data_IF_731767303524
#
_entry.id   IF_731767303524
#
_cell.length_a   1.000
_cell.length_b   1.000
_cell.length_c   1.000
_cell.angle_alpha   90.00
_cell.angle_beta   90.00
_cell.angle_gamma   90.00
#
_symmetry.space_group_name_H-M   'P 1'
#
loop_
_entity.id
_entity.type
_entity.pdbx_description
1 polymer ?
#
# COMPACT_ATOMS: atom_id res chain seq x y z
N UNK A 1 2.46 -44.29 -50.23
CA UNK A 1 2.70 -44.46 -48.70
C UNK A 1 3.55 -42.94 -48.67
N UNK A 2 2.83 -41.61 -47.92
CA UNK A 2 3.28 -40.95 -47.74
C UNK A 2 4.28 -40.34 -46.41
N UNK A 3 5.97 -40.62 -46.33
CA UNK A 3 6.20 -40.52 -45.24
C UNK A 3 6.55 -39.25 -44.82
N UNK A 4 5.81 -39.38 -43.23
CA UNK A 4 5.28 -38.14 -43.06
C UNK A 4 6.51 -37.89 -41.78
N UNK A 5 7.19 -36.93 -42.62
CA UNK A 5 8.77 -36.51 -41.61
C UNK A 5 8.10 -36.63 -39.98
N UNK A 6 8.69 -36.31 -38.95
CA UNK A 6 8.27 -36.22 -37.73
C UNK A 6 8.46 -34.99 -37.40
N UNK A 7 7.68 -33.86 -36.56
CA UNK A 7 7.49 -32.62 -36.48
C UNK A 7 9.60 -31.88 -35.57
N UNK A 8 9.13 -30.95 -36.38
CA UNK A 8 10.88 -30.35 -35.40
C UNK A 8 10.87 -30.25 -34.47
N UNK A 9 12.04 -30.53 -33.40
CA UNK A 9 12.03 -30.65 -31.98
C UNK A 9 11.43 -29.37 -31.33
N UNK A 10 10.96 -29.52 -30.72
CA UNK A 10 10.38 -28.17 -29.66
C UNK A 10 11.49 -27.86 -29.02
N UNK A 11 12.10 -26.31 -29.38
CA UNK A 11 13.24 -25.71 -28.53
C UNK A 11 12.92 -25.90 -26.94
N UNK A 12 13.82 -26.31 -26.96
CA UNK A 12 14.29 -27.03 -25.24
C UNK A 12 14.49 -25.99 -24.71
N UNK A 13 13.70 -24.78 -23.54
CA UNK A 13 13.66 -23.90 -22.58
C UNK A 13 15.08 -24.05 -22.50
N UNK A 14 15.88 -23.11 -22.30
CA UNK A 14 17.23 -22.87 -21.96
C UNK A 14 17.27 -23.62 -20.30
N UNK A 15 18.11 -24.78 -20.73
CA UNK A 15 18.86 -25.54 -19.43
C UNK A 15 18.96 -24.73 -18.04
N UNK A 16 18.31 -25.43 -17.03
CA UNK A 16 18.08 -24.68 -15.69
C UNK A 16 19.45 -23.95 -15.19
N UNK A 17 20.45 -24.02 -15.18
CA UNK A 17 21.14 -23.17 -14.99
C UNK A 17 21.51 -21.54 -16.01
N UNK A 18 21.17 -22.08 -17.10
CA UNK A 18 21.45 -20.89 -18.45
C UNK A 18 20.44 -19.87 -17.58
N UNK A 19 19.08 -20.69 -17.34
CA UNK A 19 18.23 -19.76 -16.89
C UNK A 19 18.16 -19.09 -15.44
N UNK A 20 18.88 -19.41 -14.44
CA UNK A 20 19.31 -19.19 -13.27
C UNK A 20 20.01 -18.12 -13.64
N UNK A 21 21.38 -18.26 -14.47
CA UNK A 21 21.90 -16.91 -14.58
C UNK A 21 21.51 -16.08 -15.46
N UNK A 22 20.88 -16.11 -16.25
CA UNK A 22 20.02 -14.91 -17.33
C UNK A 22 19.02 -14.03 -15.77
N UNK A 23 18.08 -14.74 -14.80
CA UNK A 23 17.38 -13.90 -13.78
C UNK A 23 18.43 -13.32 -13.03
N UNK A 24 20.03 -13.80 -12.72
CA UNK A 24 20.55 -12.99 -11.51
C UNK A 24 21.09 -11.96 -12.43
N UNK A 25 21.75 -11.84 -13.94
CA UNK A 25 22.03 -10.78 -14.29
C UNK A 25 21.20 -9.63 -14.68
N UNK A 26 19.90 -10.29 -14.93
CA UNK A 26 18.61 -9.41 -15.23
C UNK A 26 18.23 -8.37 -13.74
N UNK A 27 18.13 -9.01 -12.96
CA UNK A 27 17.73 -8.54 -11.64
C UNK A 27 18.92 -8.01 -11.43
N UNK A 28 20.24 -7.76 -11.07
CA UNK A 28 21.45 -7.08 -11.17
C UNK A 28 21.40 -6.12 -11.81
N UNK A 29 21.17 -5.91 -12.81
CA UNK A 29 20.80 -4.59 -13.42
C UNK A 29 19.70 -3.66 -13.07
N UNK A 30 18.84 -4.60 -12.91
CA UNK A 30 17.48 -4.09 -12.53
C UNK A 30 17.87 -2.90 -11.62
N UNK A 31 18.31 -3.79 -10.16
CA UNK A 31 18.47 -3.34 -9.10
C UNK A 31 19.59 -2.31 -9.09
N UNK A 32 20.45 -2.01 -10.09
CA UNK A 32 21.38 -0.74 -10.08
C UNK A 32 20.41 0.38 -10.76
N UNK A 33 19.70 -0.32 -11.85
CA UNK A 33 18.80 1.05 -12.41
C UNK A 33 17.95 1.42 -11.23
N UNK A 34 17.09 0.69 -10.32
CA UNK A 34 16.30 0.86 -9.25
C UNK A 34 16.98 1.92 -8.76
N UNK A 35 18.12 1.59 -7.77
CA UNK A 35 18.91 2.28 -6.91
C UNK A 35 19.22 3.38 -7.64
N UNK A 36 19.90 3.67 -8.86
CA UNK A 36 20.11 4.87 -9.69
C UNK A 36 18.88 5.82 -9.93
N UNK A 37 17.77 5.24 -10.32
CA UNK A 37 16.46 6.34 -10.44
C UNK A 37 16.01 6.66 -9.17
N UNK A 38 16.13 5.51 -8.36
CA UNK A 38 15.34 6.36 -6.74
C UNK A 38 16.57 7.25 -6.63
N UNK A 39 17.81 7.38 -6.88
CA UNK A 39 18.75 8.25 -5.68
C UNK A 39 18.70 9.77 -7.04
N UNK A 40 18.03 10.04 -8.12
CA UNK A 40 17.90 10.92 -8.94
C UNK A 40 16.37 11.41 -8.85
N UNK A 41 15.18 11.01 -8.85
CA UNK A 41 13.89 11.12 -8.96
C UNK A 41 13.35 10.89 -7.77
N UNK A 42 14.06 10.19 -6.83
CA UNK A 42 13.20 9.82 -5.69
C UNK A 42 12.28 8.51 -5.71
N UNK A 43 12.34 8.13 -4.44
CA UNK A 43 11.48 6.69 -3.99
C UNK A 43 9.93 6.46 -4.78
N UNK A 44 9.91 5.75 -5.60
CA UNK A 44 8.78 5.95 -6.52
C UNK A 44 7.30 5.16 -5.84
N UNK A 45 6.94 6.24 -4.53
CA UNK A 45 5.83 6.33 -4.28
C UNK A 45 4.89 7.02 -4.16
N UNK A 46 4.95 8.56 -4.72
CA UNK A 46 4.20 9.19 -5.29
C UNK A 46 3.52 8.92 -6.40
N UNK A 47 4.17 8.46 -7.79
CA UNK A 47 3.21 8.01 -8.39
C UNK A 47 2.93 6.52 -9.18
N UNK A 48 1.99 5.92 -8.95
CA UNK A 48 1.41 4.94 -9.22
C UNK A 48 2.24 4.08 -10.33
N UNK A 49 2.17 5.35 -11.66
CA UNK A 49 2.73 4.80 -12.87
C UNK A 49 4.39 4.23 -12.90
N UNK A 50 4.86 5.39 -11.78
CA UNK A 50 6.22 4.83 -11.80
C UNK A 50 6.37 3.84 -11.09
N UNK A 51 5.69 3.59 -10.20
CA UNK A 51 5.94 2.56 -9.43
C UNK A 51 5.37 1.17 -10.24
N UNK A 52 4.70 1.34 -10.37
CA UNK A 52 4.13 -0.20 -11.56
C UNK A 52 5.23 0.06 -12.59
N UNK A 53 5.75 0.87 -12.96
CA UNK A 53 6.67 0.78 -14.58
C UNK A 53 8.09 0.04 -13.79
N UNK A 54 8.23 0.57 -12.66
CA UNK A 54 9.44 -0.02 -11.91
C UNK A 54 9.36 -1.82 -11.45
N UNK A 55 7.90 -1.97 -11.24
CA UNK A 55 7.66 -3.61 -10.81
C UNK A 55 7.43 -4.19 -12.21
N UNK A 56 6.94 -3.78 -13.13
CA UNK A 56 6.97 -4.03 -14.83
C UNK A 56 8.16 -4.18 -14.86
N UNK A 57 9.09 -3.47 -14.77
CA UNK A 57 10.51 -4.03 -15.10
C UNK A 57 11.27 -4.93 -14.45
N UNK A 58 11.01 -4.93 -13.43
CA UNK A 58 10.97 -6.26 -12.07
C UNK A 58 10.85 -7.47 -12.50
N UNK A 59 9.29 -7.56 -13.48
CA UNK A 59 9.03 -8.76 -13.74
C UNK A 59 9.34 -9.20 -15.23
N UNK A 60 10.27 -8.22 -15.88
CA UNK A 60 10.43 -8.44 -17.37
C UNK A 60 12.13 -9.04 -17.25
N UNK A 61 12.90 -8.15 -15.71
CA UNK A 61 14.23 -8.43 -15.48
C UNK A 61 14.03 -10.24 -14.99
N UNK A 62 13.03 -10.55 -14.43
CA UNK A 62 12.55 -11.51 -13.16
C UNK A 62 12.89 -13.10 -14.48
N UNK A 63 12.02 -12.89 -15.48
CA UNK A 63 11.22 -13.30 -16.83
C UNK A 63 12.32 -13.53 -18.04
N UNK A 64 13.03 -12.33 -18.05
CA UNK A 64 13.37 -12.45 -19.70
C UNK A 64 13.94 -13.44 -20.57
N UNK A 65 13.76 -14.68 -20.01
CA UNK A 65 13.37 -15.68 -20.90
C UNK A 65 11.84 -15.60 -21.64
N UNK A 66 11.33 -14.83 -21.37
CA UNK A 66 10.01 -15.03 -21.86
C UNK A 66 10.07 -14.17 -23.48
N UNK A 67 9.07 -14.45 -24.04
CA UNK A 67 8.54 -13.62 -25.44
C UNK A 67 7.69 -12.05 -25.08
N UNK A 68 7.86 -11.33 -25.63
CA UNK A 68 7.67 -10.09 -25.18
C UNK A 68 6.14 -9.83 -25.60
N UNK A 69 5.03 -10.51 -25.82
CA UNK A 69 4.13 -10.71 -25.72
C UNK A 69 3.30 -11.08 -23.85
N UNK A 70 4.40 -11.72 -23.45
CA UNK A 70 4.07 -12.59 -21.81
C UNK A 70 4.30 -11.61 -21.27
N UNK A 71 5.17 -10.21 -21.29
CA UNK A 71 5.49 -9.41 -20.47
C UNK A 71 4.53 -8.10 -20.19
N UNK A 72 3.85 -7.89 -21.83
CA UNK A 72 2.21 -7.37 -21.79
C UNK A 72 1.36 -7.76 -20.90
N UNK A 73 0.99 -9.08 -20.56
CA UNK A 73 0.30 -9.47 -19.90
C UNK A 73 0.00 -8.46 -18.19
N UNK A 74 1.32 -8.52 -17.81
CA UNK A 74 1.15 -7.40 -16.65
C UNK A 74 0.88 -6.20 -16.73
N UNK A 75 0.81 -5.62 -17.85
CA UNK A 75 -0.22 -4.16 -18.62
C UNK A 75 -1.46 -4.63 -18.22
N UNK A 76 -2.00 -5.64 -18.92
CA UNK A 76 -3.07 -5.86 -18.64
C UNK A 76 -3.93 -6.04 -17.43
N UNK A 77 -3.40 -7.34 -16.57
CA UNK A 77 -3.57 -7.31 -15.57
C UNK A 77 -3.69 -6.81 -14.36
N UNK A 78 -2.31 -5.32 -14.53
CA UNK A 78 -2.21 -4.85 -13.50
C UNK A 78 -3.24 -3.02 -14.19
N UNK A 79 -3.68 -3.28 -15.01
CA UNK A 79 -4.26 -1.94 -15.43
C UNK A 79 -5.48 -1.04 -14.64
N UNK A 80 -6.49 -2.21 -14.71
CA UNK A 80 -7.06 -1.82 -13.33
C UNK A 80 -7.39 -0.93 -12.09
N UNK A 81 -5.93 -1.74 -11.01
CA UNK A 81 -5.36 -1.15 -10.41
C UNK A 81 -4.55 -0.12 -10.40
N UNK A 82 -3.93 0.32 -11.55
CA UNK A 82 -2.89 1.24 -11.77
C UNK A 82 -4.06 2.29 -12.21
N UNK A 83 -5.09 2.04 -13.00
CA UNK A 83 -6.09 3.42 -13.50
C UNK A 83 -7.14 3.46 -12.01
N UNK A 84 -7.68 3.07 -11.11
CA UNK A 84 -8.01 3.27 -10.12
C UNK A 84 -6.87 4.45 -9.33
N UNK A 85 -5.78 3.83 -8.58
CA UNK A 85 -4.85 4.81 -8.25
C UNK A 85 -4.49 5.50 -8.68
N UNK A 86 -4.08 5.88 -10.31
CA UNK A 86 -3.78 7.62 -11.10
C UNK A 86 -5.49 8.12 -10.87
N UNK A 87 -6.37 7.62 -11.35
CA UNK A 87 -7.70 8.43 -10.85
C UNK A 87 -7.76 8.60 -9.21
N UNK A 88 -7.58 8.20 -8.34
CA UNK A 88 -7.03 8.61 -6.73
C UNK A 88 -6.16 9.71 -6.74
N UNK A 89 -5.30 9.52 -7.66
CA UNK A 89 -3.83 10.97 -7.73
C UNK A 89 -4.84 12.06 -8.16
N UNK A 90 -5.62 11.88 -9.48
CA UNK A 90 -6.17 13.17 -10.27
C UNK A 90 -7.40 13.25 -9.67
N UNK A 91 -7.77 12.79 -8.63
CA UNK A 91 -9.30 13.16 -8.19
C UNK A 91 -9.12 14.29 -6.81
N UNK A 92 -7.87 13.40 -6.47
CA UNK A 92 -6.61 14.40 -5.02
C UNK A 92 -7.05 16.24 -6.07
N UNK A 93 -6.81 16.42 -6.80
CA UNK A 93 -6.42 17.73 -7.24
C UNK A 93 -7.59 18.52 -7.81
N UNK A 94 -8.96 17.93 -7.93
CA UNK A 94 -10.59 18.73 -8.15
C UNK A 94 -10.95 18.74 -6.39
N UNK A 95 -10.64 17.75 -5.36
CA UNK A 95 -11.89 17.72 -4.46
C UNK A 95 -11.14 18.36 -3.58
N UNK A 96 -10.38 18.93 -3.24
CA UNK A 96 -9.27 19.83 -2.46
C UNK A 96 -10.08 21.04 -1.54
N UNK A 97 -11.04 21.62 -2.90
CA UNK A 97 -11.71 23.02 -2.93
C UNK A 97 -13.28 22.73 -2.62
N UNK A 98 -13.98 21.35 -2.56
CA UNK A 98 -15.56 21.26 -3.07
C UNK A 98 -16.24 21.37 -1.57
N UNK A 99 -15.06 20.86 -1.05
CA UNK A 99 -16.19 20.52 0.56
C UNK A 99 -15.54 20.88 1.75
N UNK A 100 -15.81 21.49 2.86
CA UNK A 100 -14.99 21.88 4.40
C UNK A 100 -15.04 20.48 4.67
N UNK A 101 -13.83 20.20 5.58
CA UNK A 101 -13.31 18.77 6.30
C UNK A 101 -14.29 18.36 7.07
N UNK A 102 -14.61 17.50 7.78
CA UNK A 102 -14.86 16.52 9.02
C UNK A 102 -13.88 17.11 9.78
N UNK A 103 -13.92 17.45 11.10
CA UNK A 103 -12.68 17.62 12.02
C UNK A 103 -12.91 16.78 13.50
N UNK A 104 -14.06 17.62 13.84
CA UNK A 104 -14.28 17.54 15.54
C UNK A 104 -14.97 15.90 15.39
N UNK A 105 -15.81 15.57 14.37
CA UNK A 105 -16.52 14.05 14.95
C UNK A 105 -14.78 12.88 15.05
N UNK A 106 -13.69 13.13 14.27
CA UNK A 106 -12.47 12.68 14.10
C UNK A 106 -12.14 12.78 15.87
N UNK A 107 -11.72 14.06 16.51
CA UNK A 107 -11.14 14.33 17.45
C UNK A 107 -11.99 13.67 18.86
N UNK A 108 -13.03 14.21 18.82
CA UNK A 108 -14.04 13.88 19.86
C UNK A 108 -14.23 12.09 19.48
N UNK A 109 -14.16 11.30 18.77
CA UNK A 109 -14.31 9.85 18.63
C UNK A 109 -12.70 9.38 19.51
N UNK A 110 -11.64 9.64 18.96
CA UNK A 110 -10.52 9.81 19.81
C UNK A 110 -10.63 9.73 21.25
N UNK A 111 -10.73 11.33 21.44
CA UNK A 111 -11.29 11.77 22.97
C UNK A 111 -12.08 10.82 24.03
N UNK A 112 -13.19 10.25 23.48
CA UNK A 112 -14.01 9.31 23.71
C UNK A 112 -13.38 8.14 24.18
N UNK A 113 -12.52 7.56 23.30
CA UNK A 113 -12.06 6.57 22.96
C UNK A 113 -10.63 6.08 24.00
N UNK A 114 -10.08 7.03 24.47
CA UNK A 114 -8.97 7.23 24.61
C UNK A 114 -8.45 8.22 25.87
N UNK A 115 -9.28 9.83 26.00
CA UNK A 115 -9.12 10.66 26.87
C UNK A 115 -8.93 9.94 27.96
N UNK A 116 -10.02 9.21 28.77
CA UNK A 116 -9.60 8.84 30.01
C UNK A 116 -7.86 8.68 30.79
N UNK A 117 -7.06 7.84 29.69
CA UNK A 117 -5.87 7.38 29.54
C UNK A 117 -4.89 8.68 28.96
N UNK A 118 -5.24 9.92 28.21
CA UNK A 118 -4.65 10.37 27.79
C UNK A 118 -4.81 11.96 28.73
N UNK A 119 -5.36 12.04 29.58
CA UNK A 119 -5.82 13.10 30.19
C UNK A 119 -7.11 14.29 29.28
N UNK A 120 -7.95 13.91 28.00
CA UNK A 120 -8.60 13.90 28.02
C UNK A 120 -8.14 14.86 25.97
N UNK A 121 -6.90 14.38 26.15
CA UNK A 121 -6.53 15.02 24.76
C UNK A 121 -6.39 13.57 23.52
N UNK A 122 -6.25 13.85 22.67
CA UNK A 122 -6.13 13.07 21.34
C UNK A 122 -4.91 11.99 21.19
N UNK A 123 -4.84 10.68 21.18
CA UNK A 123 -3.40 9.83 21.16
C UNK A 123 -2.46 11.05 20.54
N UNK A 124 -2.56 11.36 19.45
CA UNK A 124 -1.48 11.67 18.41
C UNK A 124 -1.04 13.12 19.47
N UNK A 125 -1.60 14.05 20.05
CA UNK A 125 -1.23 15.13 20.89
C UNK A 125 -0.11 14.65 22.16
N UNK A 126 -0.80 13.05 22.92
CA UNK A 126 -0.02 12.80 23.88
C UNK A 126 0.85 11.54 23.55
N UNK A 127 1.00 11.60 22.65
CA UNK A 127 2.04 10.81 21.38
C UNK A 127 3.42 11.50 21.49
N UNK A 128 2.67 12.77 20.79
CA UNK A 128 3.72 13.82 20.70
C UNK A 128 4.42 14.30 21.78
N UNK A 129 3.54 14.90 22.49
CA UNK A 129 4.27 15.23 23.63
C UNK A 129 5.12 14.39 25.01
N UNK A 130 4.92 13.21 24.80
CA UNK A 130 5.74 12.27 25.32
C UNK A 130 6.92 11.53 24.46
N UNK A 131 6.88 11.72 23.49
CA UNK A 131 7.93 10.84 22.57
C UNK A 131 8.73 11.79 21.95
N UNK A 132 8.16 12.82 20.58
CA UNK A 132 8.11 13.60 19.46
C UNK A 132 9.29 15.00 20.63
N UNK A 133 10.35 15.33 20.27
CA UNK A 133 11.58 16.24 20.55
C UNK A 133 12.36 17.01 19.42
N UNK A 134 11.36 17.96 19.42
CA UNK A 134 11.65 19.36 18.50
C UNK A 134 13.16 19.49 17.60
N UNK A 135 14.35 19.08 18.57
CA UNK A 135 15.59 19.56 18.19
C UNK A 135 16.47 18.53 17.91
N UNK A 136 15.67 17.28 18.09
CA UNK A 136 16.62 15.63 17.95
C UNK A 136 16.23 14.91 17.05
N UNK A 137 16.06 14.44 15.72
CA UNK A 137 15.36 13.41 14.95
C UNK A 137 15.96 11.86 16.15
N UNK A 138 14.69 11.24 16.67
CA UNK A 138 15.26 10.07 17.25
C UNK A 138 15.05 9.18 16.89
N UNK A 139 16.55 7.68 16.93
CA UNK A 139 16.42 6.73 15.72
C UNK A 139 15.08 6.10 15.94
N UNK A 140 14.43 6.25 16.66
CA UNK A 140 12.70 5.44 16.34
C UNK A 140 12.13 6.23 15.21
N UNK A 141 12.28 7.33 14.68
CA UNK A 141 11.20 8.28 13.65
C UNK A 141 12.14 7.78 12.49
N UNK A 142 13.30 6.61 11.99
CA UNK A 142 13.78 6.22 11.52
C UNK A 142 12.84 4.92 10.83
N UNK A 143 12.47 4.66 12.25
CA UNK A 143 11.83 3.29 11.98
C UNK A 143 10.35 3.54 12.12
N UNK A 144 9.68 4.74 12.31
CA UNK A 144 8.14 5.59 11.97
C UNK A 144 8.31 5.29 10.47
N UNK A 145 9.68 5.99 9.97
CA UNK A 145 9.50 6.34 8.35
C UNK A 145 9.83 5.27 7.45
N UNK A 146 10.28 4.55 7.69
CA UNK A 146 10.22 3.02 7.37
C UNK A 146 9.03 1.97 7.39
N UNK A 147 8.58 2.09 8.24
CA UNK A 147 7.38 1.54 8.21
C UNK A 147 6.44 2.43 7.98
N UNK A 148 6.52 3.81 7.98
CA UNK A 148 5.23 5.13 7.06
C UNK A 148 5.11 4.70 5.84
N UNK A 149 6.56 4.42 5.01
CA UNK A 149 6.56 3.83 3.48
C UNK A 149 6.31 2.33 2.88
N UNK A 150 6.37 1.60 4.23
CA UNK A 150 6.12 0.10 3.69
C UNK A 150 5.17 -0.02 3.13
N UNK A 151 3.96 0.43 3.58
CA UNK A 151 3.08 -0.02 3.04
C UNK A 151 3.00 0.13 1.54
N UNK A 152 3.44 1.06 0.95
CA UNK A 152 3.42 1.63 -0.80
C UNK A 152 4.61 0.44 -1.50
N UNK A 153 5.02 -0.26 -0.64
CA UNK A 153 6.23 -1.13 -1.45
C UNK A 153 5.12 -2.78 -0.73
N UNK A 154 5.23 -3.37 0.19
CA UNK A 154 4.07 -4.12 0.71
C UNK A 154 3.06 -4.79 -0.31
N UNK A 155 2.25 -4.29 -0.20
CA UNK A 155 0.58 -4.49 -1.31
C UNK A 155 1.11 -5.15 -2.45
N UNK A 156 2.11 -4.02 -3.31
CA UNK A 156 2.70 -3.89 -4.58
C UNK A 156 3.57 -5.85 -4.77
N UNK A 157 4.42 -5.48 -3.86
CA UNK A 157 5.30 -6.86 -3.88
C UNK A 157 4.40 -7.72 -3.74
N UNK A 158 3.14 -7.86 -2.85
CA UNK A 158 2.75 -9.28 -2.47
C UNK A 158 1.85 -9.69 -3.74
N UNK A 159 1.81 -8.52 -4.17
CA UNK A 159 0.59 -8.92 -5.67
C UNK A 159 1.71 -9.17 -6.59
N UNK A 160 3.04 -8.52 -6.91
CA UNK A 160 3.72 -8.93 -7.61
C UNK A 160 3.78 -10.52 -7.78
N UNK A 161 4.55 -10.73 -6.11
CA UNK A 161 4.79 -12.42 -5.72
C UNK A 161 3.59 -13.29 -6.33
N UNK A 162 2.87 -12.85 -5.94
CA UNK A 162 1.47 -13.98 -6.00
C UNK A 162 1.30 -13.86 -7.81
N UNK A 163 1.39 -12.76 -8.23
CA UNK A 163 1.40 -12.60 -10.01
C UNK A 163 2.52 -13.50 -10.47
N UNK A 164 3.20 -13.60 -9.99
CA UNK A 164 4.44 -14.92 -10.49
C UNK A 164 4.39 -16.11 -10.20
N UNK A 165 3.67 -16.41 -8.87
CA UNK A 165 3.94 -17.71 -8.19
C UNK A 165 2.38 -18.80 -8.30
N UNK A 166 1.40 -17.65 -8.29
CA UNK A 166 0.12 -17.98 -8.04
C UNK A 166 -0.97 -17.33 -8.20
N UNK A 167 -1.46 -17.58 -9.48
CA UNK A 167 -2.30 -16.33 -10.37
C UNK A 167 -3.80 -16.45 -9.84
N UNK A 168 -4.08 -17.44 -9.47
CA UNK A 168 -5.46 -17.78 -8.58
C UNK A 168 -4.74 -17.17 -7.19
N UNK A 169 -4.36 -17.04 -6.53
CA UNK A 169 -4.42 -16.03 -5.07
C UNK A 169 -4.00 -14.60 -5.63
N UNK A 170 -3.31 -14.68 -6.39
CA UNK A 170 -3.35 -12.68 -7.30
C UNK A 170 -4.66 -12.43 -7.74
N UNK A 171 -5.43 -13.26 -8.37
CA UNK A 171 -6.59 -12.66 -8.41
C UNK A 171 -7.29 -12.69 -7.15
N UNK A 172 -7.49 -13.21 -6.24
CA UNK A 172 -8.00 -13.45 -5.15
C UNK A 172 -7.93 -12.19 -4.41
N UNK A 173 -6.36 -11.69 -4.60
CA UNK A 173 -5.74 -10.65 -3.62
C UNK A 173 -6.04 -9.19 -4.11
N UNK A 174 -5.90 -9.19 -5.22
CA UNK A 174 -5.84 -7.95 -6.15
C UNK A 174 -7.61 -7.60 -6.30
N UNK A 175 -8.87 -8.24 -6.50
CA UNK A 175 -10.00 -8.30 -5.89
C UNK A 175 -10.09 -7.28 -4.73
N UNK A 176 -9.44 -7.78 -4.10
CA UNK A 176 -9.62 -7.57 -2.14
C UNK A 176 -9.19 -5.93 -2.44
N UNK A 177 -7.89 -5.54 -2.97
CA UNK A 177 -6.84 -4.55 -2.75
C UNK A 177 -7.79 -3.75 -3.90
N UNK A 178 -8.20 -4.12 -4.66
CA UNK A 178 -9.05 -3.32 -5.45
C UNK A 178 -10.29 -2.70 -5.02
N UNK A 179 -11.16 -3.36 -4.52
CA UNK A 179 -12.27 -3.03 -3.99
C UNK A 179 -12.13 -2.04 -2.89
N UNK A 180 -10.96 -2.37 -2.22
CA UNK A 180 -10.70 -1.85 -0.84
C UNK A 180 -10.04 -0.07 -1.54
N UNK A 181 -9.60 -0.42 -2.50
CA UNK A 181 -9.03 1.06 -2.66
C UNK A 181 -10.17 2.00 -3.16
N UNK A 182 -11.27 1.13 -4.08
CA UNK A 182 -12.37 1.97 -4.74
C UNK A 182 -12.76 1.94 -3.67
N UNK A 183 -13.38 1.63 -2.33
CA UNK A 183 -13.97 1.91 -1.48
C UNK A 183 -14.13 3.14 -0.61
N UNK A 184 -12.04 2.99 -0.46
CA UNK A 184 -11.46 4.17 0.33
C UNK A 184 -11.45 5.43 -0.42
N UNK A 185 -11.14 5.43 -1.99
CA UNK A 185 -11.56 6.43 -2.93
C UNK A 185 -13.05 7.23 -2.80
N UNK A 186 -14.34 6.27 -2.44
CA UNK A 186 -15.18 6.66 -2.90
C UNK A 186 -15.66 7.42 -1.25
N UNK A 187 -15.15 7.06 0.12
CA UNK A 187 -15.61 7.59 1.30
C UNK A 187 -14.60 9.26 1.14
N UNK A 188 -13.33 9.06 0.69
CA UNK A 188 -12.68 10.10 0.59
C UNK A 188 -13.74 11.48 -0.10
N UNK A 189 -14.19 11.25 -0.91
CA UNK A 189 -15.08 12.44 -1.79
C UNK A 189 -16.45 12.52 -1.24
N UNK A 190 -16.94 11.45 -0.47
CA UNK A 190 -18.43 11.97 0.73
C UNK A 190 -17.93 12.42 1.68
N UNK A 191 -16.66 12.02 2.75
CA UNK A 191 -16.38 12.60 3.51
C UNK A 191 -15.05 12.56 3.87
N UNK A 192 -14.95 14.24 3.36
CA UNK A 192 -13.19 14.25 3.27
C UNK A 192 -13.05 14.53 5.08
N UNK A 193 -12.37 14.48 5.24
CA UNK A 193 -11.64 14.17 7.08
C UNK A 193 -10.13 14.64 7.09
N UNK A 194 -10.73 15.95 7.98
CA UNK A 194 -8.64 16.38 8.20
C UNK A 194 -8.37 15.50 8.93
N UNK A 195 -6.55 15.82 8.98
CA UNK A 195 -5.78 14.54 10.04
C UNK A 195 -5.52 15.57 11.09
N UNK A 196 -4.61 15.26 11.91
CA UNK A 196 -4.76 15.36 13.13
C UNK A 196 -3.12 16.96 13.03
N UNK A 197 -2.35 16.63 12.07
CA UNK A 197 -1.30 17.66 11.52
C UNK A 197 -2.02 19.28 10.67
N UNK A 198 -3.05 18.87 10.03
CA UNK A 198 -4.30 20.06 10.00
C UNK A 198 -4.83 20.08 10.67
N UNK A 199 -5.48 19.63 11.78
CA UNK A 199 -6.66 20.29 12.56
C UNK A 199 -5.40 20.90 13.61
N UNK A 200 -4.00 20.28 13.68
CA UNK A 200 -3.18 21.40 14.48
C UNK A 200 -2.56 22.72 13.70
N UNK A 201 -2.38 22.71 12.77
CA UNK A 201 -2.51 23.70 11.48
C UNK A 201 -3.26 25.26 11.77
N UNK A 202 -4.76 24.55 11.65
CA UNK A 202 -5.86 25.26 12.00
C UNK A 202 -6.27 25.46 13.28
N UNK A 203 -5.35 25.51 14.36
CA UNK A 203 -5.88 25.51 16.11
C UNK A 203 -7.20 25.03 16.58
N UNK A 204 -7.57 23.69 15.44
CA UNK A 204 -8.79 23.08 15.97
C UNK A 204 -8.48 21.91 17.19
N UNK A 205 -6.34 21.81 17.39
CA UNK A 205 -6.59 21.14 18.45
C UNK A 205 -5.60 22.14 20.14
N UNK A 206 -5.98 21.51 21.00
CA UNK A 206 -5.42 22.22 21.77
C UNK A 206 -3.90 22.28 22.13
N UNK A 207 -3.10 21.61 21.77
CA UNK A 207 -1.54 21.53 21.19
C UNK A 207 -1.14 21.34 19.14
N UNK A 208 0.17 21.73 19.83
CA UNK A 208 0.99 21.53 18.11
C UNK A 208 0.91 19.96 18.36
N UNK A 209 0.82 19.65 16.92
CA UNK A 209 1.47 18.51 16.26
C UNK A 209 2.00 18.84 15.02
N UNK A 210 3.14 18.21 15.29
CA UNK A 210 4.18 18.35 13.78
C UNK A 210 3.94 17.02 12.80
N UNK A 211 4.02 17.39 11.91
CA UNK A 211 3.73 16.10 10.96
C UNK A 211 5.27 15.09 10.62
N UNK A 212 5.66 14.30 11.13
CA UNK A 212 6.79 14.07 11.50
C UNK A 212 6.56 12.46 10.33
N UNK A 213 6.31 12.12 9.76
CA UNK A 213 6.16 10.78 9.02
C UNK A 213 7.54 10.41 8.23
N UNK A 214 8.38 11.13 8.20
CA UNK A 214 9.63 11.46 6.66
C UNK A 214 10.55 11.93 7.94
N UNK A 215 10.82 12.56 9.08
CA UNK A 215 11.77 12.68 9.73
C UNK A 215 13.03 11.80 9.62
N UNK A 216 12.47 10.60 9.95
CA UNK A 216 13.81 9.26 9.93
C UNK A 216 14.52 9.22 8.68
N UNK A 217 14.24 10.30 7.41
CA UNK A 217 15.15 9.90 5.98
C UNK A 217 16.41 11.27 6.54
N UNK A 218 16.18 11.99 7.07
CA UNK A 218 17.18 13.19 7.41
C UNK A 218 18.14 12.11 8.47
N UNK A 219 17.55 11.87 9.13
CA UNK A 219 18.52 10.97 10.38
C UNK A 219 19.86 10.01 9.64
N UNK A 220 19.12 9.78 8.40
CA UNK A 220 20.47 8.68 7.43
C UNK A 220 20.45 9.25 6.98
N UNK A 221 20.75 10.41 6.41
CA UNK A 221 21.70 10.85 5.37
C UNK A 221 20.96 11.13 4.12
N UNK A 222 20.21 10.73 3.91
CA UNK A 222 19.10 10.54 2.37
C UNK A 222 17.78 12.14 2.28
N UNK A 223 18.91 12.95 2.55
CA UNK A 223 18.11 14.45 2.74
C UNK A 223 17.69 14.48 1.71
N UNK A 224 18.21 14.16 0.14
CA UNK A 224 17.34 14.93 -1.38
C UNK A 224 16.22 13.70 -0.91
N UNK A 225 15.77 12.08 -0.90
CA UNK A 225 15.22 11.61 -0.98
C UNK A 225 13.84 12.01 0.44
N UNK A 226 14.58 12.15 1.65
CA UNK A 226 13.60 12.89 2.39
C UNK A 226 12.74 14.31 1.42
N UNK A 227 13.90 15.12 1.21
CA UNK A 227 13.64 16.35 0.73
C UNK A 227 12.06 16.35 -0.59
N UNK A 228 12.53 15.00 -1.15
CA UNK A 228 12.19 14.74 -2.59
C UNK A 228 10.54 14.55 -1.95
N UNK A 229 10.81 13.54 -1.52
CA UNK A 229 9.18 13.01 -0.50
C UNK A 229 8.37 13.96 0.17
N UNK A 230 9.40 14.46 1.07
CA UNK A 230 8.37 15.88 1.57
C UNK A 230 7.89 16.80 0.20
N UNK A 231 8.42 17.24 -0.46
CA UNK A 231 7.69 18.14 -1.43
C UNK A 231 6.69 16.79 -2.05
N UNK A 232 6.90 16.30 -2.87
CA UNK A 232 6.18 15.23 -3.52
C UNK A 232 4.47 14.82 -2.43
N UNK A 233 4.81 14.80 -1.13
CA UNK A 233 4.45 14.98 -0.25
C UNK A 233 3.49 15.89 0.28
N UNK A 234 3.86 17.16 0.01
CA UNK A 234 3.21 18.39 0.05
C UNK A 234 1.98 18.99 -1.07
N UNK A 235 2.53 18.35 -2.15
CA UNK A 235 1.89 18.43 -3.54
C UNK A 235 0.97 17.82 -3.28
N UNK A 236 1.23 16.24 -3.27
CA UNK A 236 0.26 15.46 -3.16
C UNK A 236 0.11 14.80 -1.83
N UNK A 237 -0.72 15.92 -1.11
CA UNK A 237 -1.07 15.16 -0.05
C UNK A 237 -2.93 15.40 -0.27
N UNK A 238 -2.98 14.70 0.23
CA UNK A 238 -4.86 15.55 0.16
C UNK A 238 -5.32 16.33 1.78
N UNK A 239 -5.41 17.06 2.10
CA UNK A 239 -5.23 17.78 3.39
C UNK A 239 -5.98 17.20 4.08
N UNK A 240 -7.11 16.62 2.97
CA UNK A 240 -7.97 16.54 4.17
C UNK A 240 -8.84 14.37 4.04
N UNK A 241 -8.11 13.69 3.30
CA UNK A 241 -8.18 12.53 3.59
C UNK A 241 -8.30 11.46 4.45
N UNK A 242 -8.22 11.51 5.81
CA UNK A 242 -7.98 10.59 6.57
C UNK A 242 -8.71 9.29 7.08
N UNK A 243 -9.69 9.69 6.73
CA UNK A 243 -10.80 8.33 7.11
C UNK A 243 -11.44 8.09 5.91
N UNK A 244 -11.31 6.24 5.26
CA UNK A 244 -10.45 5.46 6.25
C UNK A 244 -8.91 5.64 5.97
N UNK A 245 -8.16 5.29 7.11
CA UNK A 245 -6.55 5.21 6.86
C UNK A 245 -6.59 4.07 5.96
N UNK A 246 -5.98 3.83 4.06
CA UNK A 246 -5.80 3.06 4.05
C UNK A 246 -4.25 2.81 3.98
N UNK A 247 -3.57 3.24 4.80
CA UNK A 247 -1.95 2.71 5.02
C UNK A 247 -2.29 1.78 5.63
N UNK A 248 -3.07 1.92 6.70
CA UNK A 248 -3.87 0.72 8.14
C UNK A 248 -4.30 -0.40 7.11
N UNK A 249 -5.16 0.03 6.37
CA UNK A 249 -6.15 -0.88 5.59
C UNK A 249 -5.59 -1.88 5.38
N UNK A 250 -4.24 -1.20 3.94
CA UNK A 250 -3.26 -2.08 3.28
C UNK A 250 -2.38 -3.12 4.24
N UNK A 251 -2.25 -2.41 5.17
CA UNK A 251 -1.06 -3.28 6.03
C UNK A 251 -1.75 -4.60 6.82
N UNK A 252 -3.23 -4.16 7.12
CA UNK A 252 -4.08 -5.44 7.50
C UNK A 252 -4.79 -6.03 6.84
N UNK A 253 -4.64 -5.93 5.09
CA UNK A 253 -5.29 -6.65 4.16
C UNK A 253 -3.96 -7.50 3.56
N UNK A 254 -2.89 -6.77 3.79
CA UNK A 254 -1.96 -7.92 3.51
C UNK A 254 -1.63 -9.06 4.92
N UNK A 255 -1.62 -8.94 6.01
CA UNK A 255 -1.89 -9.79 6.66
C UNK A 255 -2.99 -10.56 6.59
N UNK A 256 -4.09 -10.04 6.65
CA UNK A 256 -5.39 -10.94 6.92
C UNK A 256 -4.93 -12.01 5.55
N UNK A 257 -4.98 -11.77 4.53
CA UNK A 257 -4.84 -12.35 3.50
C UNK A 257 -3.87 -13.26 3.73
N UNK A 258 -2.89 -13.83 4.90
CA UNK A 258 -2.17 -14.77 4.65
C UNK A 258 -2.74 -15.06 6.37
N UNK A 259 -3.24 -14.80 7.39
CA UNK A 259 -3.31 -15.25 8.46
C UNK A 259 -3.83 -16.83 8.31
N UNK A 260 -5.11 -17.31 7.47
CA UNK A 260 -5.21 -18.70 6.87
C UNK A 260 -4.48 -19.54 6.59
N UNK A 261 -3.37 -18.81 5.39
CA UNK A 261 -2.81 -19.63 5.54
C UNK A 261 -0.85 -20.16 6.11
N UNK A 262 -0.90 -19.73 7.50
CA UNK A 262 0.28 -19.55 8.39
C UNK A 262 -0.49 -20.32 9.69
N UNK A 263 0.43 -20.95 10.37
CA UNK A 263 0.43 -21.14 11.83
C UNK A 263 -0.16 -20.59 12.61
N UNK A 264 -0.97 -20.42 13.25
CA UNK A 264 -1.41 -19.30 14.63
C UNK A 264 -0.39 -19.03 15.72
N UNK A 265 0.72 -20.13 15.53
CA UNK A 265 1.76 -19.20 16.38
C UNK A 265 2.74 -18.19 15.98
N UNK A 266 2.60 -17.58 14.38
CA UNK A 266 2.95 -16.67 13.42
C UNK A 266 2.06 -15.46 13.59
N UNK A 267 0.70 -15.46 14.28
CA UNK A 267 -0.04 -14.53 14.06
C UNK A 267 0.57 -13.30 14.72
N UNK A 268 1.37 -13.49 16.28
CA UNK A 268 1.55 -12.31 16.60
C UNK A 268 2.20 -11.33 16.10
N UNK A 269 3.18 -12.21 15.29
CA UNK A 269 4.44 -11.51 14.45
C UNK A 269 4.21 -11.22 13.17
N UNK A 270 2.64 -11.50 13.06
CA UNK A 270 1.75 -10.96 11.61
C UNK A 270 1.29 -9.56 11.85
N UNK A 271 0.35 -9.86 13.02
CA UNK A 271 0.09 -8.72 13.33
C UNK A 271 0.74 -7.29 13.43
N UNK A 272 1.62 -7.68 14.33
CA UNK A 272 2.91 -6.33 14.55
C UNK A 272 3.36 -6.17 13.74
N UNK A 273 2.70 -5.74 12.31
CA UNK A 273 2.95 -5.34 11.35
C UNK A 273 2.03 -4.09 11.21
N UNK A 274 0.86 -4.27 11.17
CA UNK A 274 -0.30 -3.22 11.19
C UNK A 274 -0.42 -2.50 12.53
N UNK A 275 -0.62 -3.02 13.38
CA UNK A 275 -0.28 -2.42 14.78
C UNK A 275 0.76 -1.16 14.66
N UNK A 276 2.66 -1.65 13.99
CA UNK A 276 3.18 -0.87 14.37
C UNK A 276 3.05 0.22 13.09
N UNK A 277 2.47 0.27 12.19
CA UNK A 277 1.66 1.08 11.48
C UNK A 277 0.82 2.20 11.70
N UNK A 278 0.04 1.57 12.62
CA UNK A 278 -1.14 1.88 13.62
C UNK A 278 -0.65 3.26 14.36
N UNK A 279 0.75 2.72 14.82
CA UNK A 279 1.59 3.15 16.19
C UNK A 279 2.23 4.58 15.36
N UNK A 280 2.36 3.72 13.94
CA UNK A 280 3.35 5.08 13.23
C UNK A 280 2.70 6.29 12.76
N UNK A 281 1.57 6.27 12.12
CA UNK A 281 0.20 7.35 11.65
C UNK A 281 0.08 8.13 12.81
N UNK A 282 -0.30 7.72 13.68
CA UNK A 282 -1.27 7.98 15.20
C UNK A 282 0.57 9.43 15.63
N UNK A 283 1.43 8.43 16.14
CA UNK A 283 2.60 9.01 16.76
C UNK A 283 2.81 10.70 15.31
N UNK A 284 2.95 9.95 14.47
CA UNK A 284 3.56 11.02 13.27
C UNK A 284 2.12 12.09 12.21
N UNK A 285 1.48 12.17 13.53
CA UNK A 285 0.39 13.04 13.05
C UNK A 285 -0.68 13.07 11.79
N UNK A 286 -0.49 11.75 11.58
CA UNK A 286 -1.42 11.42 10.07
C UNK A 286 -2.59 11.21 9.72
N UNK A 287 -2.69 10.13 11.07
CA UNK A 287 -4.34 9.75 11.51
C UNK A 287 -4.50 9.53 12.95
N UNK A 288 -6.00 9.92 13.07
CA UNK A 288 -6.93 9.32 14.62
C UNK A 288 -6.21 8.14 14.50
N UNK A 289 -6.98 7.54 16.02
CA UNK A 289 -7.17 5.58 16.10
C UNK A 289 -8.53 6.04 15.61
N UNK A 290 -9.25 6.11 15.57
CA UNK A 290 -10.74 5.74 15.02
C UNK A 290 -10.45 5.87 13.02
N UNK A 291 -9.66 6.51 12.10
CA UNK A 291 -9.51 6.28 10.72
C UNK A 291 -8.54 5.20 10.54
N UNK A 292 -7.72 4.98 11.48
CA UNK A 292 -7.36 3.44 11.62
C UNK A 292 -8.73 2.11 11.75
N UNK A 293 -9.44 2.46 13.00
CA UNK A 293 -10.36 1.36 13.17
C UNK A 293 -11.32 0.97 12.17
N UNK A 294 -11.92 2.59 11.33
CA UNK A 294 -12.67 2.25 10.12
C UNK A 294 -11.88 2.01 8.87
N UNK A 295 -10.53 1.87 8.52
CA UNK A 295 -9.84 1.15 7.39
C UNK A 295 -9.92 0.07 7.99
N UNK A 296 -9.57 -1.02 9.23
CA UNK A 296 -9.98 -1.98 9.82
C UNK A 296 -11.16 -2.88 9.66
N UNK A 297 -12.26 -1.99 9.98
CA UNK A 297 -13.32 -2.40 9.60
C UNK A 297 -14.00 -2.49 8.06
N UNK A 298 -13.29 -1.96 6.98
CA UNK A 298 -12.98 -1.92 5.78
C UNK A 298 -12.91 -3.09 5.13
N UNK A 299 -11.42 -3.65 5.75
CA UNK A 299 -10.85 -5.15 5.10
C UNK A 299 -11.53 -5.66 6.18
N UNK A 300 -12.58 -5.76 7.09
CA UNK A 300 -13.27 -6.91 7.15
C UNK A 300 -14.28 -7.13 6.38
N UNK A 301 -15.04 -6.13 6.32
CA UNK A 301 -16.36 -6.23 5.12
C UNK A 301 -15.85 -7.06 3.79
N UNK A 302 -14.81 -6.03 3.29
CA UNK A 302 -14.26 -6.33 1.89
C UNK A 302 -14.38 -7.87 1.66
N UNK A 303 -12.70 -8.16 3.27
CA UNK A 303 -12.82 -9.78 3.19
C UNK A 303 -14.32 -10.80 3.22
N UNK A 304 -15.56 -10.25 3.61
CA UNK A 304 -16.87 -10.88 4.00
C UNK A 304 -17.67 -10.73 2.34
N UNK A 305 -17.79 -9.11 1.68
CA UNK A 305 -18.27 -9.21 0.59
C UNK A 305 -17.57 -9.79 -0.58
N UNK A 306 -16.29 -9.84 -1.04
CA UNK A 306 -15.21 -10.49 -1.96
C UNK A 306 -15.56 -12.00 -1.63
N UNK A 307 -15.58 -12.18 -0.35
CA UNK A 307 -15.33 -13.72 0.03
C UNK A 307 -16.69 -14.41 -0.20
N UNK A 308 -17.77 -13.43 0.26
CA UNK A 308 -19.15 -13.94 -0.52
C UNK A 308 -19.19 -14.36 -2.14
N UNK A 309 -19.23 -12.98 -2.47
CA UNK A 309 -19.44 -13.26 -3.97
C UNK A 309 -18.03 -14.30 -4.99
N UNK A 310 -16.79 -14.63 -4.54
CA UNK A 310 -16.17 -15.78 -5.57
C UNK A 310 -16.73 -17.15 -5.00
N UNK A 311 -17.46 -17.15 -3.82
CA UNK A 311 -18.05 -18.98 -3.46
C UNK A 311 -19.43 -19.00 -4.04
N UNK A 312 -20.28 -17.56 -4.31
CA UNK A 312 -21.04 -17.74 -5.43
C UNK A 312 -21.13 -17.51 -6.27
N UNK A 313 -20.22 -17.16 -7.20
CA UNK A 313 -19.62 -17.25 -8.51
C UNK A 313 -19.15 -18.75 -8.71
N UNK A 314 -18.25 -19.12 -7.87
CA UNK A 314 -17.69 -20.57 -7.94
C UNK A 314 -19.10 -21.66 -7.74
N UNK A 315 -20.41 -21.52 -7.04
CA UNK A 315 -21.49 -22.28 -7.11
C UNK A 315 -21.96 -22.42 -8.41
N UNK A 316 -22.51 -21.27 -9.13
CA UNK A 316 -22.95 -20.76 -10.32
C UNK A 316 -22.28 -21.48 -11.25
N UNK A 317 -21.13 -21.40 -11.31
CA UNK A 317 -20.27 -22.08 -12.47
C UNK A 317 -20.36 -23.51 -12.32
N UNK A 318 -19.96 -24.04 -11.06
CA UNK A 318 -20.50 -25.48 -11.01
C UNK A 318 -22.02 -25.70 -11.30
N UNK A 319 -22.96 -25.25 -10.87
CA UNK A 319 -24.35 -25.62 -11.77
C UNK A 319 -24.77 -25.75 -13.06
N UNK A 320 -23.87 -24.88 -13.62
CA UNK A 320 -24.32 -24.33 -15.05
C UNK A 320 -23.37 -25.45 -15.86
N UNK A 321 -22.13 -26.17 -15.21
CA UNK A 321 -21.53 -27.48 -15.70
C UNK A 321 -22.26 -29.00 -15.62
N UNK A 322 -23.08 -28.77 -14.51
CA UNK A 322 -23.89 -30.11 -14.51
C UNK A 322 -25.16 -29.88 -15.19
N UNK A 323 -25.87 -28.58 -15.65
CA UNK A 323 -27.02 -28.70 -16.58
C UNK A 323 -26.39 -28.95 -18.02
N UNK A 324 -25.31 -28.61 -18.73
CA UNK A 324 -24.28 -28.44 -20.18
C UNK A 324 -24.36 -30.43 -20.25
#
# INVERSE_FOLDING_TARGET
MTVVSPPPPVEETAAPAARRKRRIIGMSIWAVLFAVGTYFIGVPTSDPLIAFGWLWLATIAWRSDLPWRQHLLFLRDWLPIALLLVLYNVSRAYADDLFAPHVYPLIHADEAMFGWATGDLVPTVWLQEHLYRPDVVQWWEVVVSLVYVSHFLAVPTIGVLLWLRQRELWARFMRRWFTLSLFGLITYFLYPAAPPWWASLYGQLPQHVERISTNGWNAIGLHSAGNSLNALQVDAANPVAAMPSLHTAYAMMAVSFFLPMVAKKWWPLLLAYPLAMTFTLVYSGEHYVIDVLVGWAYVAGIFLLVGFAERWWARRRAADKVSA
#
